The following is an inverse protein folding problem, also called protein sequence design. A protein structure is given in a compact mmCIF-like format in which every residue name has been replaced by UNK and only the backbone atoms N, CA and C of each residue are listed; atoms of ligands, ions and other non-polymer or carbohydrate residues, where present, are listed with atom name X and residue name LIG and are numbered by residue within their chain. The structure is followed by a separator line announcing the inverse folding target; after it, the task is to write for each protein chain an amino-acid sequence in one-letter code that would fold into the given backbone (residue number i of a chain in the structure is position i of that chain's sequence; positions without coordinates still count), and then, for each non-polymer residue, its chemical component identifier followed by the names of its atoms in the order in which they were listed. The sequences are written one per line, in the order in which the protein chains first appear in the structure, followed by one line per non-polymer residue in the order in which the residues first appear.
data_IF_510738440760
#
_entry.id   IF_510738440760
#
_cell.length_a   1.000
_cell.length_b   1.000
_cell.length_c   1.000
_cell.angle_alpha   90.00
_cell.angle_beta   90.00
_cell.angle_gamma   90.00
#
_symmetry.space_group_name_H-M   'P 1'
#
loop_
_entity.id
_entity.type
_entity.pdbx_description
1 polymer ?
#
# COMPACT_ATOMS: atom_id res chain seq x y z
N UNK A 1 30.68 -21.66 5.52
CA UNK A 1 30.01 -19.97 5.67
C UNK A 1 28.29 -20.75 5.83
N UNK A 2 27.57 -20.29 6.86
CA UNK A 2 26.06 -19.94 6.49
C UNK A 2 25.79 -18.13 6.70
N UNK A 3 24.37 -18.27 6.65
CA UNK A 3 23.67 -16.84 7.08
C UNK A 3 22.61 -16.99 8.08
N UNK A 4 22.20 -15.91 8.71
CA UNK A 4 21.30 -15.76 9.83
C UNK A 4 20.10 -15.74 9.54
N UNK A 5 19.92 -14.75 8.17
CA UNK A 5 18.74 -14.48 7.35
C UNK A 5 17.82 -15.47 6.38
N UNK A 6 16.60 -15.70 6.18
CA UNK A 6 15.89 -15.99 4.76
C UNK A 6 15.51 -15.09 3.77
N UNK A 7 14.99 -14.63 4.02
CA UNK A 7 14.68 -13.32 2.59
C UNK A 7 14.93 -11.94 3.33
N UNK A 8 15.52 -10.92 2.49
CA UNK A 8 15.84 -9.71 2.65
C UNK A 8 14.69 -8.98 1.69
N UNK A 9 14.30 -7.82 2.63
CA UNK A 9 14.28 -6.52 1.40
C UNK A 9 15.52 -5.31 1.58
N UNK A 10 15.34 -4.90 0.25
CA UNK A 10 16.04 -4.06 -0.17
C UNK A 10 16.64 -2.81 0.73
N UNK A 11 17.81 -2.84 0.74
CA UNK A 11 17.93 -1.71 2.01
C UNK A 11 18.49 -2.69 3.37
N UNK A 12 18.08 -4.05 3.66
CA UNK A 12 18.59 -4.75 4.73
C UNK A 12 19.95 -5.42 4.75
N UNK A 13 20.62 -5.91 5.54
CA UNK A 13 21.92 -6.43 6.07
C UNK A 13 21.86 -8.07 6.07
N UNK A 14 22.62 -8.79 5.49
CA UNK A 14 22.59 -10.42 5.46
C UNK A 14 23.68 -10.10 6.14
N UNK A 15 23.69 -11.23 7.41
CA UNK A 15 24.40 -11.18 8.33
C UNK A 15 25.22 -12.64 7.81
N UNK A 16 26.15 -12.69 7.32
CA UNK A 16 27.16 -14.36 7.05
C UNK A 16 28.40 -14.42 8.42
N UNK A 17 27.97 -15.39 8.32
CA UNK A 17 29.15 -16.69 9.32
C UNK A 17 30.00 -17.46 8.52
N UNK A 18 30.78 -18.15 9.50
CA UNK A 18 31.75 -19.00 9.07
C UNK A 18 33.07 -19.51 9.86
N UNK A 19 33.81 -20.26 9.75
CA UNK A 19 35.08 -21.02 10.38
C UNK A 19 36.08 -21.79 9.54
N UNK A 20 36.80 -21.58 9.67
CA UNK A 20 37.86 -22.05 8.49
C UNK A 20 38.84 -23.27 9.58
N UNK A 21 38.82 -23.88 8.77
CA UNK A 21 39.01 -25.60 9.07
C UNK A 21 40.41 -25.74 10.29
N UNK A 22 41.47 -24.45 9.58
CA UNK A 22 42.40 -24.73 10.69
C UNK A 22 42.39 -24.27 11.72
N UNK A 23 41.23 -23.39 12.40
CA UNK A 23 40.84 -22.85 13.74
C UNK A 23 42.15 -21.82 13.93
N UNK A 24 43.23 -21.41 13.03
CA UNK A 24 44.15 -19.94 13.61
C UNK A 24 43.50 -18.89 13.83
N UNK A 25 44.43 -18.02 14.67
CA UNK A 25 43.91 -16.68 14.36
C UNK A 25 44.50 -15.53 13.33
N UNK A 26 43.81 -14.97 12.93
CA UNK A 26 44.42 -13.66 11.63
C UNK A 26 44.44 -14.21 10.40
N UNK A 27 43.51 -15.27 10.14
CA UNK A 27 43.60 -15.22 8.58
C UNK A 27 42.31 -14.75 7.91
N UNK A 28 43.19 -14.29 6.93
CA UNK A 28 42.48 -13.40 5.83
C UNK A 28 41.32 -14.48 5.24
N UNK A 29 39.98 -13.96 5.06
CA UNK A 29 39.10 -15.04 4.47
C UNK A 29 38.21 -14.19 3.17
N UNK A 30 38.21 -14.09 2.25
CA UNK A 30 38.01 -13.59 1.11
C UNK A 30 36.44 -14.10 0.80
N UNK A 31 35.51 -12.82 0.72
CA UNK A 31 33.94 -13.17 0.78
C UNK A 31 33.56 -12.59 -0.18
N UNK A 32 32.85 -13.52 -1.50
CA UNK A 32 33.04 -13.35 -2.77
C UNK A 32 31.17 -13.21 -2.99
N UNK A 33 30.93 -12.18 -3.49
CA UNK A 33 29.13 -11.96 -3.95
C UNK A 33 29.04 -11.96 -5.48
N UNK A 34 28.11 -13.05 -5.77
CA UNK A 34 27.85 -12.58 -7.01
C UNK A 34 26.10 -12.63 -7.25
N UNK A 35 25.68 -11.62 -7.54
CA UNK A 35 24.43 -11.27 -7.98
C UNK A 35 24.56 -11.25 -8.91
N UNK A 36 22.99 -12.11 -8.83
CA UNK A 36 21.96 -12.71 -10.73
C UNK A 36 22.57 -11.78 -11.48
N UNK A 37 23.05 -12.82 -12.40
CA UNK A 37 23.21 -11.33 -14.01
C UNK A 37 24.61 -11.13 -13.70
N UNK A 38 25.65 -11.04 -12.84
CA UNK A 38 26.62 -10.32 -12.50
C UNK A 38 27.88 -11.28 -12.34
N UNK A 39 29.35 -10.85 -12.81
CA UNK A 39 30.18 -11.67 -12.22
C UNK A 39 30.42 -11.41 -10.98
N UNK A 40 31.00 -12.46 -9.75
CA UNK A 40 31.47 -12.43 -8.57
C UNK A 40 32.69 -11.15 -7.88
N UNK A 41 32.08 -10.62 -7.14
CA UNK A 41 32.97 -9.78 -6.47
C UNK A 41 32.94 -9.81 -5.06
N UNK A 42 34.67 -9.76 -4.80
CA UNK A 42 35.00 -9.45 -3.46
C UNK A 42 34.13 -8.40 -2.97
N UNK A 43 33.83 -9.02 -1.48
CA UNK A 43 32.43 -7.88 -1.23
C UNK A 43 33.49 -7.54 0.07
N UNK A 44 34.19 -8.45 1.06
CA UNK A 44 35.15 -8.12 2.36
C UNK A 44 36.08 -9.37 2.24
N UNK A 45 37.27 -8.77 2.88
CA UNK A 45 37.85 -9.61 3.28
C UNK A 45 38.42 -9.56 5.30
N UNK A 46 37.23 -10.31 5.71
CA UNK A 46 37.55 -10.62 7.46
C UNK A 46 38.60 -10.97 7.65
N UNK A 47 39.16 -10.98 8.76
CA UNK A 47 40.09 -11.82 9.67
C UNK A 47 39.34 -12.80 10.83
N UNK A 48 40.16 -14.17 10.94
CA UNK A 48 39.83 -15.00 11.80
C UNK A 48 39.57 -14.22 13.66
N UNK A 49 39.12 -14.73 14.39
CA UNK A 49 39.45 -14.93 15.86
C UNK A 49 40.18 -15.99 15.95
N UNK A 50 40.52 -16.70 16.98
CA UNK A 50 41.59 -17.50 18.15
C UNK A 50 40.64 -18.93 17.39
N UNK A 51 39.44 -18.66 17.21
CA UNK A 51 38.54 -19.85 17.27
C UNK A 51 38.17 -20.29 15.78
N UNK A 52 39.01 -19.65 14.74
CA UNK A 52 38.58 -19.57 13.67
C UNK A 52 37.75 -19.26 12.93
N UNK A 53 36.56 -18.13 13.55
CA UNK A 53 35.31 -17.94 13.02
C UNK A 53 35.12 -16.74 12.42
N UNK A 54 34.87 -16.10 11.20
CA UNK A 54 34.51 -15.02 10.82
C UNK A 54 32.79 -14.69 10.56
N UNK A 55 33.58 -13.31 11.17
CA UNK A 55 31.68 -12.43 10.51
C UNK A 55 31.38 -11.43 9.12
N UNK A 56 30.72 -11.26 7.99
CA UNK A 56 30.78 -10.37 7.32
C UNK A 56 29.14 -9.61 7.35
N UNK A 57 29.17 -8.57 7.34
CA UNK A 57 27.51 -7.87 7.56
C UNK A 57 27.60 -7.50 5.74
N UNK A 58 26.85 -7.70 4.92
CA UNK A 58 26.67 -6.78 3.80
C UNK A 58 25.05 -6.55 2.90
N UNK A 59 25.15 -5.74 2.92
CA UNK A 59 23.70 -4.96 1.87
C UNK A 59 23.43 -5.36 0.60
N UNK A 60 23.30 -6.52 0.04
CA UNK A 60 22.92 -6.79 -1.40
C UNK A 60 21.87 -6.25 -1.70
N UNK A 61 22.21 -5.63 -2.94
CA UNK A 61 20.88 -4.73 -3.82
C UNK A 61 20.20 -5.78 -4.70
N UNK A 62 20.75 -7.07 -5.16
CA UNK A 62 19.92 -8.01 -6.05
C UNK A 62 20.20 -9.27 -5.28
N UNK A 63 19.33 -10.19 -5.66
CA UNK A 63 18.93 -11.20 -5.11
C UNK A 63 21.02 -12.27 -5.67
N UNK A 64 20.95 -12.97 -5.22
CA UNK A 64 22.65 -13.43 -5.53
C UNK A 64 22.90 -14.72 -4.71
N UNK A 65 24.54 -14.93 -4.67
CA UNK A 65 25.09 -16.27 -3.74
C UNK A 65 26.05 -16.06 -3.19
N UNK A 66 26.44 -16.18 -1.96
CA UNK A 66 27.58 -15.99 -1.14
C UNK A 66 28.58 -17.20 -1.28
N UNK A 67 30.01 -16.85 -1.29
CA UNK A 67 30.81 -17.66 -0.96
C UNK A 67 32.61 -17.54 -0.29
N UNK A 68 32.57 -18.05 1.15
CA UNK A 68 33.78 -18.11 1.16
C UNK A 68 35.27 -18.54 0.63
N UNK A 69 36.21 -18.07 0.59
CA UNK A 69 37.33 -18.63 0.38
C UNK A 69 38.84 -17.79 0.61
N UNK A 70 39.28 -18.87 1.05
CA UNK A 70 41.08 -18.67 1.70
C UNK A 70 41.67 -17.65 1.16
N UNK A 71 42.39 -17.37 1.08
CA UNK A 71 43.39 -16.56 0.36
C UNK A 71 44.33 -17.00 -0.17
N UNK A 72 44.76 -18.80 -0.46
CA UNK A 72 45.70 -19.30 -1.55
C UNK A 72 44.11 -19.91 -2.73
N UNK A 73 43.00 -19.62 -2.53
CA UNK A 73 41.97 -20.19 -3.05
C UNK A 73 41.75 -21.21 -3.03
N UNK A 74 42.22 -22.53 -2.23
CA UNK A 74 42.54 -23.52 -2.11
C UNK A 74 41.42 -24.50 -1.11
N UNK A 75 40.42 -23.53 -0.26
CA UNK A 75 40.14 -23.88 0.66
C UNK A 75 38.40 -22.77 -0.03
N UNK A 76 37.20 -23.39 -0.10
CA UNK A 76 36.35 -22.81 -0.54
C UNK A 76 34.54 -23.46 -0.55
N UNK A 77 33.58 -22.63 0.67
CA UNK A 77 32.77 -23.13 1.02
C UNK A 77 31.42 -22.69 -0.38
N UNK A 78 30.76 -24.26 0.14
CA UNK A 78 29.39 -24.24 -0.79
C UNK A 78 28.57 -23.02 -0.86
N UNK A 79 28.04 -22.91 -2.25
CA UNK A 79 27.66 -21.47 -2.26
C UNK A 79 26.23 -20.67 -1.31
N UNK A 80 26.02 -19.96 -0.68
CA UNK A 80 24.80 -19.62 -0.08
C UNK A 80 24.15 -18.45 -0.98
N UNK A 81 22.56 -18.82 -0.78
CA UNK A 81 22.02 -18.16 -1.44
C UNK A 81 21.53 -16.91 -0.46
N UNK A 82 21.13 -15.90 -1.34
CA UNK A 82 20.20 -14.99 -0.71
C UNK A 82 19.16 -14.19 -1.99
N UNK A 83 17.73 -13.96 -1.13
CA UNK A 83 16.91 -12.88 -1.87
C UNK A 83 16.85 -12.40 -1.45
N UNK A 84 16.67 -11.05 -2.49
CA UNK A 84 16.06 -9.42 -2.41
C UNK A 84 15.02 -9.54 -2.82
N UNK A 85 13.99 -8.85 -1.96
CA UNK A 85 12.67 -8.52 -2.69
C UNK A 85 12.61 -7.11 -2.54
N UNK A 86 12.51 -6.66 -3.50
CA UNK A 86 12.34 -4.89 -4.02
C UNK A 86 11.33 -4.01 -2.71
N UNK A 87 11.71 -2.99 -2.79
CA UNK A 87 10.55 -2.16 -2.16
C UNK A 87 10.27 -1.39 -3.42
N UNK A 88 8.58 -0.99 -3.07
CA UNK A 88 7.81 -0.26 -4.05
C UNK A 88 7.07 0.38 -3.20
N UNK A 89 7.62 2.00 -2.90
CA UNK A 89 6.78 3.06 -2.23
C UNK A 89 5.68 3.41 -2.60
N UNK A 90 4.66 3.28 -2.58
CA UNK A 90 3.48 3.66 -3.21
C UNK A 90 2.15 4.76 -2.08
N UNK A 91 2.07 5.99 -3.22
CA UNK A 91 1.36 6.40 -2.24
C UNK A 91 0.39 6.93 -2.89
N UNK A 92 -0.99 7.33 -2.48
CA UNK A 92 -2.28 7.66 -3.22
C UNK A 92 -2.97 8.60 -2.29
N UNK A 93 -2.96 9.96 -3.08
CA UNK A 93 -4.24 11.32 -2.09
C UNK A 93 -5.53 10.14 -2.37
N UNK A 94 -6.33 9.79 -0.89
CA UNK A 94 -7.15 8.79 -0.58
C UNK A 94 -8.74 9.68 -0.90
N UNK A 95 -9.19 10.91 -1.45
CA UNK A 95 -9.91 11.13 -1.84
C UNK A 95 -9.88 12.28 -2.75
N UNK A 96 -10.79 12.17 -3.81
CA UNK A 96 -11.38 13.38 -4.56
C UNK A 96 -12.71 13.45 -5.32
N UNK A 97 -13.29 14.74 -5.37
CA UNK A 97 -14.49 14.16 -6.30
C UNK A 97 -14.16 13.63 -7.39
N UNK A 98 -15.38 12.93 -8.28
CA UNK A 98 -15.68 11.99 -9.24
C UNK A 98 -15.23 13.40 -10.38
N UNK A 99 -14.36 12.86 -11.57
CA UNK A 99 -14.27 13.85 -12.72
C UNK A 99 -12.67 14.35 -11.73
N UNK A 100 -12.29 14.83 -10.90
CA UNK A 100 -11.17 15.12 -10.35
C UNK A 100 -9.98 14.03 -10.88
N UNK A 101 -9.01 14.70 -10.95
CA UNK A 101 -7.60 13.31 -10.73
C UNK A 101 -7.24 13.24 -9.60
N UNK A 102 -7.17 11.68 -9.39
CA UNK A 102 -6.51 11.16 -8.47
C UNK A 102 -4.87 11.72 -8.68
N UNK A 103 -3.91 11.95 -7.60
CA UNK A 103 -3.02 11.65 -7.55
C UNK A 103 -2.15 10.85 -6.99
N UNK A 104 -1.07 9.87 -7.45
CA UNK A 104 -0.44 9.25 -6.76
C UNK A 104 1.18 8.82 -7.01
N UNK A 105 1.70 8.45 -6.21
CA UNK A 105 3.30 8.82 -6.44
C UNK A 105 4.43 6.80 -6.16
N UNK A 106 4.89 6.96 -6.57
CA UNK A 106 5.93 6.00 -5.72
C UNK A 106 7.33 6.06 -6.02
N UNK A 107 8.38 4.77 -5.69
CA UNK A 107 9.49 4.56 -6.01
C UNK A 107 9.54 3.25 -5.75
N UNK A 108 10.19 2.43 -6.83
CA UNK A 108 10.71 1.12 -6.66
C UNK A 108 12.41 1.31 -6.99
N UNK A 109 12.75 0.28 -5.45
CA UNK A 109 14.33 0.32 -5.08
C UNK A 109 14.70 -1.01 -4.99
N UNK A 110 15.48 -1.71 -5.43
CA UNK A 110 16.37 -0.49 -6.33
C UNK A 110 15.95 0.12 -7.50
N UNK A 111 16.06 1.17 -8.05
CA UNK A 111 15.64 1.82 -9.58
C UNK A 111 15.98 1.25 -10.41
N UNK A 112 15.90 1.15 -11.74
CA UNK A 112 16.89 0.70 -13.03
C UNK A 112 16.49 0.94 -14.33
N UNK A 113 16.59 1.84 -14.98
CA UNK A 113 16.38 1.98 -16.08
C UNK A 113 16.24 0.67 -17.07
N UNK A 114 14.73 1.14 -18.09
CA UNK A 114 13.84 -0.05 -18.43
C UNK A 114 13.27 -1.08 -17.29
N UNK A 115 12.96 -0.83 -16.52
CA UNK A 115 11.86 -1.67 -15.36
C UNK A 115 10.72 -0.40 -15.53
N UNK A 116 9.67 -0.81 -15.75
CA UNK A 116 8.34 -0.60 -15.22
C UNK A 116 7.71 -0.77 -14.78
N UNK A 117 6.67 -0.09 -14.15
CA UNK A 117 5.29 -0.25 -12.80
C UNK A 117 4.09 -0.12 -14.39
N UNK A 118 3.31 -1.27 -13.59
CA UNK A 118 1.84 -1.01 -13.85
C UNK A 118 1.21 -0.53 -13.10
N UNK A 119 0.67 0.36 -13.80
CA UNK A 119 -0.54 1.10 -12.17
C UNK A 119 -2.11 1.02 -12.62
N UNK A 120 -2.63 0.49 -11.91
CA UNK A 120 -4.10 0.53 -12.42
C UNK A 120 -5.14 0.27 -10.93
N UNK A 121 -6.03 0.84 -11.52
CA UNK A 121 -7.55 0.98 -10.86
C UNK A 121 -8.42 0.11 -10.61
N UNK A 122 -9.25 -0.71 -9.67
CA UNK A 122 -10.08 -1.32 -9.03
C UNK A 122 -11.48 -1.08 -8.49
N UNK A 123 -12.53 -0.46 -9.04
CA UNK A 123 -13.91 -0.70 -7.96
C UNK A 123 -14.33 -1.66 -8.35
N UNK A 124 -14.60 -2.47 -9.15
CA UNK A 124 -15.68 -3.93 -8.98
C UNK A 124 -14.84 -4.61 -10.23
N UNK A 125 -14.85 -6.42 -10.02
CA UNK A 125 -14.35 -7.11 -11.33
C UNK A 125 -12.70 -6.45 -11.23
N UNK A 126 -12.50 -6.37 -12.42
CA UNK A 126 -11.19 -6.69 -12.67
C UNK A 126 -9.93 -5.58 -12.77
N UNK A 127 -9.08 -5.32 -12.68
CA UNK A 127 -8.19 -4.17 -12.39
C UNK A 127 -8.37 -3.88 -14.03
N UNK A 128 -8.18 -2.70 -14.29
CA UNK A 128 -7.85 -1.60 -15.20
C UNK A 128 -6.68 -0.91 -15.16
N UNK A 129 -6.22 -0.97 -16.64
CA UNK A 129 -4.77 -0.54 -16.35
C UNK A 129 -5.16 1.21 -16.25
N UNK A 130 -4.30 1.77 -15.62
CA UNK A 130 -4.76 3.40 -15.43
C UNK A 130 -3.05 4.25 -16.21
N UNK A 131 -1.83 3.19 -16.18
CA UNK A 131 -0.57 3.82 -17.20
C UNK A 131 0.17 2.79 -17.01
N UNK A 132 1.60 3.10 -17.80
CA UNK A 132 3.17 2.57 -17.33
C UNK A 132 3.94 2.87 -16.83
N UNK A 133 4.60 3.47 -15.98
CA UNK A 133 5.74 4.25 -15.79
C UNK A 133 7.18 3.78 -15.96
N UNK A 134 8.15 4.37 -15.89
CA UNK A 134 9.14 4.05 -15.95
C UNK A 134 9.74 3.93 -13.99
N UNK A 135 10.30 3.19 -14.07
CA UNK A 135 11.40 2.72 -12.84
C UNK A 135 12.54 2.73 -12.33
N UNK A 136 13.06 3.79 -13.21
CA UNK A 136 14.44 4.26 -12.92
C UNK A 136 14.54 5.09 -12.24
N UNK A 137 13.37 6.15 -11.74
CA UNK A 137 13.44 7.10 -10.89
C UNK A 137 11.98 7.25 -10.24
N UNK A 138 12.24 8.04 -9.36
CA UNK A 138 10.24 8.42 -8.63
C UNK A 138 9.43 8.63 -9.55
N UNK A 139 8.49 8.32 -9.12
CA UNK A 139 7.13 8.07 -10.58
C UNK A 139 6.07 8.80 -10.18
N UNK A 140 5.15 9.76 -10.15
CA UNK A 140 4.20 10.29 -10.06
C UNK A 140 2.87 9.78 -11.35
N UNK A 141 1.84 9.58 -11.33
CA UNK A 141 0.73 8.95 -12.02
C UNK A 141 -0.50 10.01 -11.64
N UNK A 142 -1.56 10.10 -12.71
CA UNK A 142 -2.43 11.07 -12.01
C UNK A 142 -3.81 10.23 -13.15
N UNK A 143 -4.76 9.94 -11.97
CA UNK A 143 -5.81 9.35 -12.57
C UNK A 143 -7.36 9.72 -12.45
N UNK A 144 -8.01 9.63 -13.39
CA UNK A 144 -9.15 10.06 -13.13
C UNK A 144 -10.25 8.99 -13.57
N UNK A 145 -11.34 8.96 -11.72
CA UNK A 145 -12.24 8.17 -11.68
C UNK A 145 -13.44 8.40 -12.58
N UNK A 146 -14.09 7.49 -13.05
CA UNK A 146 -15.08 7.45 -14.12
C UNK A 146 -16.57 7.57 -13.00
N UNK A 147 -16.64 6.95 -11.60
CA UNK A 147 -17.72 6.91 -11.04
C UNK A 147 -17.82 7.06 -9.51
N UNK A 148 -18.73 7.08 -8.88
CA UNK A 148 -18.52 7.89 -7.63
C UNK A 148 -18.29 6.05 -6.91
N UNK A 149 -17.32 5.89 -5.79
CA UNK A 149 -17.50 4.72 -4.59
C UNK A 149 -16.17 4.70 -4.17
N UNK A 150 -16.05 3.56 -3.92
CA UNK A 150 -14.56 2.69 -3.05
C UNK A 150 -13.81 2.15 -4.15
N UNK A 151 -12.64 2.74 -4.81
CA UNK A 151 -11.56 1.85 -4.98
C UNK A 151 -10.44 1.73 -4.53
N UNK A 152 -9.62 0.64 -5.22
CA UNK A 152 -8.47 0.29 -5.26
C UNK A 152 -7.45 0.89 -6.21
N UNK A 153 -6.25 1.87 -6.16
CA UNK A 153 -5.14 1.70 -7.05
C UNK A 153 -4.06 1.27 -6.58
N UNK A 154 -3.42 0.60 -7.67
CA UNK A 154 -2.13 -0.72 -7.49
C UNK A 154 -1.22 0.17 -8.40
N UNK A 155 0.05 -0.47 -7.69
CA UNK A 155 1.23 -0.08 -8.40
C UNK A 155 1.97 -1.51 -8.69
N UNK A 156 2.34 -1.90 -9.28
CA UNK A 156 3.10 -3.20 -9.65
C UNK A 156 4.03 -3.19 -10.70
N UNK A 157 5.01 -3.81 -9.79
CA UNK A 157 6.54 -4.21 -10.52
C UNK A 157 5.98 -6.11 -10.73
N UNK A 158 6.34 -6.17 -12.26
CA UNK A 158 6.27 -7.82 -12.52
C UNK A 158 7.60 -8.47 -12.22
N UNK A 159 8.74 -8.08 -11.67
CA UNK A 159 10.00 -8.54 -11.66
C UNK A 159 11.08 -8.79 -12.57
N UNK A 160 12.46 -8.96 -12.49
CA UNK A 160 12.83 -9.37 -13.51
C UNK A 160 13.87 -10.33 -13.28
N UNK A 161 15.49 -10.77 -14.13
CA UNK A 161 16.61 -11.32 -13.55
C UNK A 161 17.02 -11.11 -12.82
N UNK A 162 16.84 -10.11 -11.76
CA UNK A 162 17.93 -9.69 -10.67
C UNK A 162 16.37 -9.61 -9.78
N UNK A 163 15.94 -8.92 -9.68
CA UNK A 163 14.59 -8.76 -8.71
C UNK A 163 12.98 -9.59 -8.82
N UNK A 164 12.40 -10.14 -7.65
CA UNK A 164 11.07 -10.79 -7.85
C UNK A 164 9.93 -9.79 -8.06
N UNK A 165 9.06 -9.62 -8.16
CA UNK A 165 8.08 -8.70 -8.35
C UNK A 165 7.60 -8.48 -7.20
N UNK A 166 7.28 -7.11 -6.90
CA UNK A 166 6.50 -6.55 -5.93
C UNK A 166 5.01 -5.51 -6.36
N UNK A 167 4.15 -5.47 -5.41
CA UNK A 167 2.95 -4.78 -5.70
C UNK A 167 2.48 -4.16 -4.20
N UNK A 168 2.34 -2.92 -4.31
CA UNK A 168 1.22 -2.13 -3.67
C UNK A 168 0.08 -1.53 -3.73
N UNK A 169 -0.88 -0.84 -3.00
CA UNK A 169 -2.14 -0.86 -3.41
C UNK A 169 -3.14 -0.32 -2.09
N UNK A 170 -3.57 1.00 -2.22
CA UNK A 170 -4.23 1.72 -1.81
C UNK A 170 -5.07 2.27 -1.67
N UNK A 171 -6.47 2.34 -1.10
CA UNK A 171 -7.54 2.76 -0.94
C UNK A 171 -7.65 4.10 -1.43
N UNK A 172 -8.87 4.48 -2.75
CA UNK A 172 -8.96 5.84 -2.83
C UNK A 172 -11.34 5.51 -2.75
N UNK A 173 -11.28 7.15 -2.07
CA UNK A 173 -12.67 7.20 -2.08
C UNK A 173 -13.07 8.40 -3.04
N UNK A 174 -13.71 7.94 -4.02
CA UNK A 174 -13.97 9.08 -5.04
C UNK A 174 -16.23 9.40 -4.66
N UNK A 175 -16.12 10.73 -4.14
CA UNK A 175 -17.22 11.17 -4.21
C UNK A 175 -18.09 12.41 -4.65
N UNK A 176 -18.77 12.22 -5.03
CA UNK A 176 -19.70 13.51 -5.66
C UNK A 176 -20.40 14.13 -4.95
N UNK A 177 -20.70 15.41 -5.39
CA UNK A 177 -21.44 16.78 -4.62
C UNK A 177 -22.59 16.46 -4.52
N UNK A 178 -23.56 17.04 -2.99
CA UNK A 178 -24.44 16.45 -3.15
C UNK A 178 -25.41 17.14 -1.90
N UNK A 179 -26.45 17.80 -2.03
CA UNK A 179 -26.90 18.06 -0.51
C UNK A 179 -27.94 17.69 0.10
N UNK A 180 -27.57 17.63 1.34
CA UNK A 180 -28.34 17.11 2.30
C UNK A 180 -28.84 18.08 3.28
N UNK A 181 -29.90 17.79 3.62
CA UNK A 181 -30.88 17.99 5.19
C UNK A 181 -30.74 16.97 6.58
N UNK A 182 -31.62 17.68 7.55
CA UNK A 182 -31.12 17.25 9.02
C UNK A 182 -32.87 16.72 8.69
N UNK A 183 -32.91 15.48 9.53
CA UNK A 183 -34.38 15.02 10.26
C UNK A 183 -34.34 14.76 11.65
N UNK A 184 -35.30 14.45 12.54
CA UNK A 184 -35.37 14.26 13.61
C UNK A 184 -36.32 14.79 14.77
N UNK A 185 -36.81 15.56 15.31
CA UNK A 185 -37.27 16.39 16.10
C UNK A 185 -38.75 15.45 16.53
N UNK A 186 -39.67 15.70 14.91
CA UNK A 186 -40.67 15.74 14.57
C UNK A 186 -41.27 14.17 14.64
N UNK A 187 -39.95 13.26 14.17
CA UNK A 187 -39.84 11.77 13.91
C UNK A 187 -39.74 10.57 14.70
N UNK A 188 -39.40 11.15 15.78
CA UNK A 188 -38.73 10.31 17.03
C UNK A 188 -39.58 9.63 17.53
N UNK A 189 -39.31 8.43 17.74
CA UNK A 189 -40.49 7.65 18.64
C UNK A 189 -41.15 6.58 17.16
N UNK A 190 -41.04 7.14 16.15
CA UNK A 190 -41.56 6.46 14.92
C UNK A 190 -40.57 5.37 14.42
N UNK A 191 -41.43 4.65 13.85
CA UNK A 191 -40.37 3.75 13.38
C UNK A 191 -39.96 4.16 11.46
N UNK A 192 -39.03 4.10 11.14
CA UNK A 192 -38.43 4.27 9.83
C UNK A 192 -39.15 3.29 8.76
N UNK A 193 -39.26 3.96 7.84
CA UNK A 193 -39.10 2.87 6.45
C UNK A 193 -38.28 1.75 6.27
N UNK A 194 -36.98 1.67 7.58
CA UNK A 194 -36.17 0.55 7.40
C UNK A 194 -36.80 -0.45 8.20
N UNK A 195 -37.56 -0.25 9.41
CA UNK A 195 -38.50 -1.03 10.46
C UNK A 195 -37.49 -0.75 11.56
N UNK A 196 -36.15 0.44 12.32
CA UNK A 196 -36.11 0.52 13.10
C UNK A 196 -36.86 1.45 13.74
N UNK A 197 -36.71 2.22 15.08
CA UNK A 197 -37.38 3.30 15.50
C UNK A 197 -35.94 4.37 15.21
N UNK A 198 -36.92 5.52 15.29
CA UNK A 198 -36.11 6.33 15.23
C UNK A 198 -35.41 7.34 16.81
N UNK A 199 -34.85 7.31 17.08
CA UNK A 199 -34.16 8.17 18.68
C UNK A 199 -33.39 9.03 18.51
N UNK A 200 -33.19 9.88 19.06
CA UNK A 200 -32.33 11.09 19.41
C UNK A 200 -30.75 10.51 18.70
N UNK A 201 -30.36 9.26 19.16
CA UNK A 201 -29.10 8.48 19.55
C UNK A 201 -28.96 8.05 17.74
N UNK A 202 -29.80 7.98 17.43
CA UNK A 202 -30.23 7.45 15.95
C UNK A 202 -29.15 8.04 15.42
N UNK A 203 -27.74 7.02 14.63
CA UNK A 203 -27.14 7.66 13.51
C UNK A 203 -27.47 6.93 12.33
N UNK A 204 -27.68 7.49 11.34
CA UNK A 204 -28.68 7.42 9.91
C UNK A 204 -28.21 8.38 8.75
N UNK A 205 -28.95 7.90 7.38
CA UNK A 205 -29.48 9.06 6.37
C UNK A 205 -30.83 8.09 5.97
N UNK A 206 -31.43 9.21 5.24
CA UNK A 206 -32.80 8.86 4.40
C UNK A 206 -32.24 8.86 2.37
N UNK A 207 -32.67 7.87 1.96
CA UNK A 207 -32.13 7.90 1.09
C UNK A 207 -33.89 7.40 0.02
N UNK A 208 -34.11 7.89 -1.36
CA UNK A 208 -35.46 7.42 -1.83
C UNK A 208 -35.28 5.99 -2.10
N UNK A 209 -33.96 5.81 -2.71
CA UNK A 209 -33.88 4.41 -3.19
C UNK A 209 -32.74 3.30 -3.00
N UNK A 210 -31.79 3.80 -2.07
CA UNK A 210 -31.02 3.26 -1.45
C UNK A 210 -31.35 2.08 -0.70
N UNK A 211 -31.27 0.84 -0.82
CA UNK A 211 -30.74 0.06 0.00
C UNK A 211 -30.97 0.09 1.15
N UNK A 212 -31.72 -0.49 1.97
CA UNK A 212 -31.75 -0.15 3.78
C UNK A 212 -30.33 -1.11 4.33
N UNK A 213 -29.43 -0.45 5.27
CA UNK A 213 -28.32 -0.60 5.80
C UNK A 213 -27.38 -0.52 5.00
N UNK A 214 -27.31 -0.18 3.73
CA UNK A 214 -26.28 0.22 2.43
C UNK A 214 -25.73 1.68 3.40
N UNK A 215 -24.41 1.14 3.50
CA UNK A 215 -23.43 2.20 4.46
C UNK A 215 -23.22 3.11 3.23
N UNK A 216 -23.34 4.49 4.06
CA UNK A 216 -22.73 5.67 2.76
C UNK A 216 -22.03 6.52 3.29
N UNK A 217 -20.73 6.88 2.78
CA UNK A 217 -19.79 7.81 3.51
C UNK A 217 -20.35 9.31 3.16
N UNK A 218 -19.71 10.34 4.12
CA UNK A 218 -20.11 11.78 3.76
C UNK A 218 -19.06 12.44 3.93
N UNK A 219 -18.45 13.62 3.79
CA UNK A 219 -17.42 14.26 3.92
C UNK A 219 -17.66 15.74 3.56
N UNK A 220 -16.91 16.69 4.29
CA UNK A 220 -17.33 18.07 4.45
C UNK A 220 -16.36 18.75 5.66
N UNK A 221 -15.47 19.47 4.89
CA UNK A 221 -14.78 20.78 5.84
C UNK A 221 -13.68 20.03 6.60
N UNK A 222 -12.99 18.71 5.96
CA UNK A 222 -11.82 17.94 6.23
C UNK A 222 -12.67 16.77 7.71
N UNK A 223 -14.23 16.61 7.81
CA UNK A 223 -14.72 15.68 8.28
C UNK A 223 -15.08 14.43 7.90
N UNK A 224 -15.30 13.73 7.96
CA UNK A 224 -15.95 11.97 7.28
C UNK A 224 -16.62 11.40 8.33
N UNK A 225 -18.35 10.83 7.86
CA UNK A 225 -18.71 9.53 8.61
C UNK A 225 -19.25 8.75 7.79
N UNK A 226 -19.09 7.42 7.78
CA UNK A 226 -19.81 6.26 7.44
C UNK A 226 -20.89 6.10 8.23
N UNK A 227 -22.25 6.25 7.79
CA UNK A 227 -23.48 6.15 8.49
C UNK A 227 -24.31 4.80 7.42
N UNK A 228 -25.24 3.94 7.87
CA UNK A 228 -26.10 3.23 6.80
C UNK A 228 -27.40 4.04 6.15
N UNK A 229 -27.86 3.86 5.49
CA UNK A 229 -29.62 4.65 4.60
C UNK A 229 -30.58 3.73 5.77
N UNK A 230 -31.27 4.08 6.64
CA UNK A 230 -31.72 4.02 7.53
C UNK A 230 -33.91 4.18 7.09
N UNK A 231 -33.88 5.12 6.43
CA UNK A 231 -35.12 5.60 5.94
C UNK A 231 -35.42 6.09 4.52
N UNK A 232 -36.13 6.61 4.35
CA UNK A 232 -36.45 6.89 2.64
C UNK A 232 -37.34 8.96 2.41
N UNK A 233 -36.91 9.09 1.60
CA UNK A 233 -37.13 10.51 1.37
C UNK A 233 -35.38 10.81 1.06
N UNK A 234 -35.24 12.22 1.17
CA UNK A 234 -36.03 13.47 1.21
C UNK A 234 -37.00 13.15 0.01
N UNK A 235 -38.02 13.50 0.04
CA UNK A 235 -39.39 13.98 -1.24
C UNK A 235 -39.45 14.86 -1.95
N UNK A 236 -38.32 15.84 -1.40
CA UNK A 236 -37.79 17.58 -1.75
C UNK A 236 -36.74 17.31 -3.18
N UNK A 237 -37.48 18.16 -4.43
CA UNK A 237 -36.65 18.21 -5.40
C UNK A 237 -35.34 18.45 -4.88
N UNK A 238 -34.03 18.76 -6.01
CA UNK A 238 -32.82 18.69 -5.61
C UNK A 238 -31.92 18.67 -4.30
N UNK A 239 -32.94 17.72 -3.30
CA UNK A 239 -32.24 17.02 -2.19
C UNK A 239 -31.77 15.63 -2.34
N UNK A 240 -30.59 15.35 -1.73
CA UNK A 240 -30.50 13.89 -2.12
C UNK A 240 -30.57 12.99 -0.67
N UNK A 241 -30.06 13.56 0.34
CA UNK A 241 -29.85 12.98 1.58
C UNK A 241 -30.46 13.70 2.93
N UNK A 242 -30.96 13.07 3.71
CA UNK A 242 -31.42 13.65 5.09
C UNK A 242 -30.84 12.97 5.70
N UNK A 243 -29.69 13.48 6.63
CA UNK A 243 -28.81 13.22 7.87
C UNK A 243 -29.97 13.41 9.31
N UNK A 244 -30.21 11.71 9.34
CA UNK A 244 -30.47 12.26 11.25
C UNK A 244 -29.80 13.24 12.45
N UNK A 245 -30.39 14.04 12.74
CA UNK A 245 -29.62 15.06 13.96
C UNK A 245 -28.09 14.52 14.42
N UNK A 246 -28.31 13.36 15.08
CA UNK A 246 -27.04 12.84 15.03
C UNK A 246 -26.03 12.65 14.41
N UNK A 247 -26.23 12.03 13.17
CA UNK A 247 -25.49 11.93 11.81
C UNK A 247 -24.66 13.76 11.65
N UNK A 248 -26.27 14.20 11.41
CA UNK A 248 -25.57 15.70 11.04
C UNK A 248 -24.10 16.36 11.68
N UNK A 249 -24.73 16.22 13.48
CA UNK A 249 -24.12 16.61 14.40
C UNK A 249 -22.26 16.30 14.54
N UNK A 250 -22.12 15.10 13.98
CA UNK A 250 -20.85 14.19 13.77
C UNK A 250 -20.33 15.15 12.70
N UNK A 251 -21.20 15.38 11.67
CA UNK A 251 -20.50 15.79 10.24
C UNK A 251 -20.29 17.45 10.25
N UNK A 252 -20.85 17.80 11.47
CA UNK A 252 -20.99 19.37 11.57
C UNK A 252 -21.85 20.14 10.67
N UNK A 253 -22.56 19.27 9.89
CA UNK A 253 -23.85 19.87 9.14
C UNK A 253 -25.19 20.62 9.39
N UNK A 254 -25.23 21.91 9.52
CA UNK A 254 -26.33 22.43 10.02
C UNK A 254 -27.41 23.11 9.22
N UNK A 255 -28.81 22.99 8.62
CA UNK A 255 -29.65 23.08 8.09
C UNK A 255 -29.39 22.35 6.65
N UNK A 256 -29.72 23.14 5.70
CA UNK A 256 -29.68 22.39 3.64
C UNK A 256 -28.47 22.73 3.48
N UNK A 257 -27.06 21.97 3.71
CA UNK A 257 -25.87 22.23 2.73
C UNK A 257 -25.06 21.23 1.81
N UNK A 258 -24.42 21.26 1.13
CA UNK A 258 -23.58 21.05 0.54
C UNK A 258 -22.64 20.00 0.84
N UNK A 259 -22.17 18.53 1.02
CA UNK A 259 -21.60 17.48 1.03
C UNK A 259 -20.86 16.70 0.08
N UNK A 260 -19.82 15.82 0.38
CA UNK A 260 -19.12 14.76 -0.39
C UNK A 260 -20.11 13.65 -0.42
N UNK A 261 -20.56 13.08 -1.23
CA UNK A 261 -21.21 11.52 -1.01
C UNK A 261 -20.57 10.57 -1.91
N UNK A 262 -20.56 9.09 -0.90
CA UNK A 262 -20.34 7.89 -2.12
C UNK A 262 -20.88 7.75 -2.72
N UNK A 263 -21.94 8.04 -2.74
CA UNK A 263 -22.91 7.57 -3.80
C UNK A 263 -23.83 8.24 -4.66
#
# INVERSE_FOLDING_TARGET
MRRTEGSLRFGERVKLTGRHSSRKHDKPIQVEYKARGEKPKTIAVPRTDRKGRYVVRHRPAHSGRYRAIDRKGSLKTDKVAVEVKPTLDFEVKPSTLTGRKVEASGELLPGAEGRRILVEARRKGDWKRVERVDAGKPFDVSWRPERVGSYKLRASFEGDKRNLGEREAAPVMVFRESVTSIYGPGFYGRQTACGQRLERKTVGVAHKKIACGKKVTFRRKGRSITVPVIDRGPFIKHREWDLTTAAASKLKVEGVQRVWSSR
#
